data_IF_908127780730
#
_entry.id   IF_908127780730
#
_cell.length_a   1.000
_cell.length_b   1.000
_cell.length_c   1.000
_cell.angle_alpha   90.00
_cell.angle_beta   90.00
_cell.angle_gamma   90.00
#
_symmetry.space_group_name_H-M   'P 1'
#
loop_
_entity.id
_entity.type
_entity.pdbx_description
1 polymer ?
#
# COMPACT_ATOMS: atom_id res chain seq x y z
N UNK A 1 12.93 -39.68 -6.74
CA UNK A 1 13.81 -38.51 -6.02
C UNK A 1 12.30 -37.20 -6.18
N UNK A 2 11.68 -37.93 -5.31
CA UNK A 2 10.73 -36.40 -4.98
C UNK A 2 10.07 -36.49 -3.92
N UNK A 3 10.72 -35.90 -2.95
CA UNK A 3 10.46 -35.95 -1.50
C UNK A 3 10.25 -34.21 -0.81
N UNK A 4 10.76 -33.49 -1.66
CA UNK A 4 10.17 -32.07 -1.20
C UNK A 4 9.46 -30.51 -1.96
N UNK A 5 8.21 -31.57 -2.27
CA UNK A 5 6.89 -30.78 -2.63
C UNK A 5 5.96 -30.30 -1.67
N UNK A 6 6.43 -30.68 -0.21
CA UNK A 6 5.40 -30.06 0.60
C UNK A 6 5.77 -29.45 1.98
N UNK A 7 6.57 -28.08 2.08
CA UNK A 7 6.76 -27.45 3.07
C UNK A 7 5.42 -26.60 2.89
N UNK A 8 4.55 -26.68 3.40
CA UNK A 8 3.01 -25.50 3.07
C UNK A 8 3.65 -24.40 3.62
N UNK A 9 3.03 -23.98 2.34
CA UNK A 9 3.50 -22.27 2.59
C UNK A 9 2.32 -21.56 3.92
N UNK A 10 3.18 -21.20 4.96
CA UNK A 10 2.66 -20.61 6.22
C UNK A 10 3.28 -19.66 6.91
N UNK A 11 3.10 -18.64 7.56
CA UNK A 11 3.17 -17.76 8.79
C UNK A 11 4.32 -18.35 9.37
N UNK A 12 5.63 -18.06 9.92
CA UNK A 12 6.60 -17.65 10.79
C UNK A 12 5.84 -18.17 12.01
N UNK A 13 5.91 -18.93 13.25
CA UNK A 13 5.61 -19.10 14.64
C UNK A 13 6.13 -17.55 15.01
N UNK A 14 5.13 -18.01 15.96
CA UNK A 14 4.97 -16.55 17.09
C UNK A 14 6.42 -16.57 18.21
N UNK A 15 7.14 -17.72 18.13
CA UNK A 15 8.77 -17.60 18.69
C UNK A 15 9.20 -16.96 18.18
N UNK A 16 9.19 -17.29 16.58
CA UNK A 16 10.10 -17.16 16.02
C UNK A 16 10.49 -15.95 15.06
N UNK A 17 8.60 -15.33 15.23
CA UNK A 17 8.59 -13.65 14.81
C UNK A 17 8.87 -12.53 16.05
N UNK A 18 8.85 -13.36 17.27
CA UNK A 18 9.57 -12.51 18.60
C UNK A 18 10.80 -12.31 18.11
N UNK A 19 11.81 -12.88 17.69
CA UNK A 19 12.88 -12.59 17.43
C UNK A 19 13.66 -11.63 16.60
N UNK A 20 12.66 -11.50 15.54
CA UNK A 20 12.11 -10.36 14.62
C UNK A 20 12.82 -8.49 15.18
N UNK A 21 13.30 -8.37 14.07
CA UNK A 21 13.59 -6.43 14.39
C UNK A 21 13.46 -5.71 13.76
N UNK A 22 12.34 -6.54 13.08
CA UNK A 22 11.54 -5.28 12.62
C UNK A 22 10.73 -4.54 13.72
N UNK A 23 9.90 -3.06 12.83
CA UNK A 23 9.17 -2.60 13.67
C UNK A 23 7.73 -3.18 14.24
N UNK A 24 7.51 -4.12 13.44
CA UNK A 24 5.96 -4.56 13.93
C UNK A 24 6.22 -5.42 14.76
N UNK A 25 7.77 -5.93 15.15
CA UNK A 25 7.73 -6.56 16.06
C UNK A 25 8.75 -5.99 17.21
N UNK A 26 8.91 -5.12 16.88
CA UNK A 26 10.36 -4.19 18.17
C UNK A 26 9.41 -3.03 18.87
N UNK A 27 8.20 -2.89 18.25
CA UNK A 27 7.51 -1.14 18.57
C UNK A 27 6.54 -1.62 19.57
N UNK A 28 6.49 -2.37 20.39
CA UNK A 28 5.51 -3.06 21.35
C UNK A 28 5.90 -3.88 22.97
N UNK A 29 5.93 -3.84 23.77
CA UNK A 29 6.08 -5.07 24.80
C UNK A 29 5.85 -6.39 24.10
N UNK A 30 6.35 -7.63 25.28
CA UNK A 30 6.34 -9.07 24.87
C UNK A 30 4.87 -9.77 25.05
N UNK A 31 4.33 -8.98 25.95
CA UNK A 31 2.38 -9.29 25.85
C UNK A 31 1.92 -9.03 25.81
N UNK A 32 1.97 -8.10 24.37
CA UNK A 32 1.45 -7.57 23.51
C UNK A 32 1.09 -8.21 21.84
N UNK A 33 -0.07 -8.23 21.37
CA UNK A 33 0.05 -8.75 20.02
C UNK A 33 0.47 -7.60 18.59
N UNK A 34 1.08 -7.95 17.88
CA UNK A 34 1.74 -6.52 16.87
C UNK A 34 1.12 -6.70 15.78
N UNK A 35 -0.52 -5.96 15.69
CA UNK A 35 -1.28 -6.08 14.22
C UNK A 35 -1.27 -4.96 13.66
N UNK A 36 -0.46 -3.62 13.67
CA UNK A 36 -0.45 -2.47 13.56
C UNK A 36 0.23 -2.35 11.94
N UNK A 37 1.73 -2.52 11.78
CA UNK A 37 2.37 -2.17 10.93
C UNK A 37 2.18 -2.94 9.50
N UNK A 38 2.32 -2.56 8.17
CA UNK A 38 1.93 -3.12 7.50
C UNK A 38 3.20 -3.90 6.49
N UNK A 39 3.46 -5.22 7.39
CA UNK A 39 4.93 -6.06 6.91
C UNK A 39 3.99 -7.64 7.39
N UNK A 40 4.45 -8.30 6.61
CA UNK A 40 4.11 -10.00 7.02
C UNK A 40 4.76 -10.73 7.66
N UNK A 41 3.88 -11.67 8.42
CA UNK A 41 4.59 -12.59 9.09
C UNK A 41 4.89 -14.00 8.16
N UNK A 42 5.06 -14.11 6.92
CA UNK A 42 5.39 -14.85 5.89
C UNK A 42 6.86 -14.89 5.70
N UNK A 43 7.87 -15.99 5.40
CA UNK A 43 9.18 -15.58 5.05
C UNK A 43 9.40 -15.33 3.48
N UNK A 44 10.32 -14.76 3.05
CA UNK A 44 10.73 -14.13 2.04
C UNK A 44 10.90 -14.93 0.78
N UNK A 45 10.37 -14.64 -0.30
CA UNK A 45 10.14 -15.55 -1.68
C UNK A 45 11.82 -16.23 -1.60
N UNK A 46 11.72 -17.54 -2.17
CA UNK A 46 13.03 -17.97 -2.06
C UNK A 46 14.17 -17.63 -3.29
N UNK A 47 13.53 -17.08 -4.78
CA UNK A 47 14.26 -16.62 -5.36
C UNK A 47 14.81 -15.00 -5.01
N UNK A 48 14.24 -14.64 -4.61
CA UNK A 48 14.65 -13.22 -3.82
C UNK A 48 15.90 -13.57 -2.55
N UNK A 49 15.97 -14.34 -1.89
CA UNK A 49 16.23 -14.57 -1.07
C UNK A 49 17.97 -15.30 -1.31
N UNK A 50 17.62 -16.58 -3.02
CA UNK A 50 18.61 -16.31 -3.61
C UNK A 50 19.67 -15.36 -4.53
N UNK A 51 18.76 -14.62 -4.77
CA UNK A 51 19.55 -13.26 -5.11
C UNK A 51 20.51 -12.49 -4.03
N UNK A 52 19.96 -12.47 -3.23
CA UNK A 52 20.61 -11.66 -1.94
C UNK A 52 22.17 -12.79 -1.57
N UNK A 53 21.66 -13.69 -1.60
CA UNK A 53 22.87 -14.83 -0.71
C UNK A 53 24.01 -14.61 -1.83
N UNK A 54 23.61 -14.84 -3.15
CA UNK A 54 24.59 -14.34 -4.07
C UNK A 54 25.64 -13.25 -4.07
N UNK A 55 24.57 -12.03 -4.17
CA UNK A 55 24.99 -10.19 -3.75
C UNK A 55 26.22 -10.63 -2.65
N UNK A 56 25.61 -11.12 -1.53
CA UNK A 56 26.26 -10.96 -0.50
C UNK A 56 27.81 -11.99 -0.64
N UNK A 57 27.39 -12.99 -1.48
CA UNK A 57 28.70 -14.35 -0.93
C UNK A 57 29.62 -13.68 -2.30
N UNK A 58 29.70 -12.82 -3.18
CA UNK A 58 30.25 -12.13 -4.08
C UNK A 58 31.03 -10.96 -3.60
N UNK A 59 30.29 -10.09 -2.16
CA UNK A 59 30.77 -8.82 -1.85
C UNK A 59 30.32 -7.74 -2.73
N UNK A 60 29.53 -8.02 -3.44
CA UNK A 60 28.16 -7.09 -4.74
C UNK A 60 27.81 -6.14 -3.80
N UNK A 61 28.16 -5.40 -3.02
CA UNK A 61 27.32 -4.18 -2.50
C UNK A 61 27.99 -3.15 -2.19
N UNK A 62 28.07 -2.25 -3.63
CA UNK A 62 28.82 -1.14 -4.31
C UNK A 62 27.39 0.03 -4.53
N UNK A 63 27.64 0.82 -4.88
CA UNK A 63 26.89 1.70 -5.24
C UNK A 63 26.02 1.02 -6.72
N UNK A 64 24.26 1.99 -6.32
CA UNK A 64 23.07 1.35 -7.35
C UNK A 64 24.02 2.12 -8.74
N UNK A 65 24.16 1.05 -10.03
CA UNK A 65 24.66 1.31 -11.20
C UNK A 65 23.41 1.91 -11.93
N UNK A 66 23.71 2.22 -13.58
CA UNK A 66 22.23 1.72 -14.47
C UNK A 66 21.61 0.45 -14.19
N UNK A 67 20.48 0.40 -14.16
CA UNK A 67 19.72 -0.77 -14.00
C UNK A 67 18.39 -0.88 -14.69
N UNK A 68 18.64 -1.24 -16.32
CA UNK A 68 17.64 -1.29 -17.18
C UNK A 68 16.97 -2.70 -16.94
N UNK A 69 16.90 -3.47 -16.50
CA UNK A 69 16.38 -4.38 -16.06
C UNK A 69 15.37 -4.20 -15.24
N UNK A 70 15.45 -3.45 -14.29
CA UNK A 70 14.09 -2.90 -12.95
C UNK A 70 12.73 -2.38 -14.53
N UNK A 71 12.91 -1.76 -15.52
CA UNK A 71 12.19 -1.02 -16.17
C UNK A 71 11.94 -2.57 -17.67
N UNK A 72 12.50 -3.36 -17.68
CA UNK A 72 12.12 -4.76 -18.20
C UNK A 72 11.18 -5.73 -17.27
N UNK A 73 11.89 -5.81 -16.32
CA UNK A 73 10.70 -6.65 -15.09
C UNK A 73 9.77 -5.87 -14.79
N UNK A 74 9.78 -4.96 -14.26
CA UNK A 74 8.24 -4.24 -14.00
C UNK A 74 7.54 -4.44 -14.85
N UNK A 75 8.04 -4.17 -16.75
CA UNK A 75 6.89 -4.32 -17.71
C UNK A 75 6.01 -5.82 -17.93
N UNK A 76 7.01 -6.39 -18.00
CA UNK A 76 6.91 -7.78 -17.93
C UNK A 76 5.68 -8.24 -17.01
N UNK A 77 6.09 -7.72 -15.80
CA UNK A 77 4.98 -7.86 -14.49
C UNK A 77 3.68 -7.51 -14.60
N UNK A 78 3.91 -6.00 -15.15
CA UNK A 78 2.30 -5.61 -15.23
C UNK A 78 1.74 -5.69 -16.38
N UNK A 79 2.18 -6.54 -17.71
CA UNK A 79 1.63 -6.94 -18.71
C UNK A 79 0.99 -8.64 -18.02
N UNK A 80 1.65 -9.26 -17.65
CA UNK A 80 1.25 -10.61 -17.14
C UNK A 80 0.38 -10.26 -16.22
N UNK A 81 0.26 -9.31 -15.21
CA UNK A 81 -0.83 -9.62 -13.91
C UNK A 81 -2.22 -8.76 -14.57
N UNK A 82 -1.93 -7.06 -15.43
CA UNK A 82 -2.81 -6.01 -15.66
C UNK A 82 -2.28 -5.96 -17.00
N UNK A 83 -2.28 -6.33 -17.84
CA UNK A 83 -2.05 -6.24 -19.60
C UNK A 83 -1.97 -5.08 -19.26
N UNK A 84 -1.18 -4.19 -18.96
CA UNK A 84 -0.38 -3.39 -18.96
C UNK A 84 0.71 -2.95 -19.67
N UNK A 85 1.00 -2.75 -21.38
CA UNK A 85 2.43 -2.40 -21.37
C UNK A 85 3.02 -1.40 -21.21
N UNK A 86 3.88 -1.16 -19.72
CA UNK A 86 4.63 -0.08 -19.44
C UNK A 86 6.13 -0.09 -20.25
N UNK A 87 6.24 1.18 -20.58
CA UNK A 87 7.34 1.80 -21.11
C UNK A 87 8.77 1.03 -20.35
N UNK A 88 9.09 0.38 -20.69
CA UNK A 88 10.03 0.29 -19.78
C UNK A 88 11.87 0.76 -19.50
N UNK A 89 11.71 1.39 -20.57
CA UNK A 89 12.36 3.11 -20.64
C UNK A 89 12.11 4.56 -20.02
N UNK A 90 10.90 4.51 -19.38
CA UNK A 90 10.29 5.67 -18.87
C UNK A 90 9.84 5.09 -17.04
N UNK A 91 10.60 3.98 -16.68
CA UNK A 91 10.76 3.44 -15.29
C UNK A 91 11.96 4.29 -14.98
N UNK A 92 12.18 4.80 -13.60
CA UNK A 92 13.01 5.82 -12.60
C UNK A 92 12.89 5.09 -10.95
N UNK A 93 13.78 4.97 -10.31
CA UNK A 93 13.95 4.39 -8.93
C UNK A 93 14.27 5.46 -8.51
N UNK A 94 13.77 4.86 -7.25
CA UNK A 94 13.76 5.75 -5.89
C UNK A 94 13.92 5.06 -4.30
N UNK A 95 14.55 5.32 -3.31
CA UNK A 95 14.83 4.37 -2.36
C UNK A 95 13.47 4.03 -1.99
N UNK A 96 12.51 4.50 -1.70
CA UNK A 96 11.35 3.92 -1.37
C UNK A 96 10.14 5.00 -1.39
N UNK A 97 8.31 4.63 -1.85
CA UNK A 97 7.35 5.48 -2.54
C UNK A 97 7.28 6.67 -1.37
N UNK A 98 7.93 6.67 -0.80
CA UNK A 98 7.39 8.01 -0.10
C UNK A 98 8.67 8.86 -0.34
N UNK A 99 9.79 8.80 -0.40
CA UNK A 99 10.92 9.44 -1.22
C UNK A 99 10.54 9.56 -2.75
N UNK A 100 10.13 8.47 -3.39
CA UNK A 100 9.54 9.08 -4.46
C UNK A 100 8.22 9.96 -5.01
N UNK A 101 7.58 10.08 -3.81
CA UNK A 101 6.25 11.01 -3.82
C UNK A 101 6.99 12.26 -3.55
N UNK A 102 8.14 12.61 -2.32
CA UNK A 102 8.47 13.84 -2.27
C UNK A 102 9.68 14.31 -3.38
N UNK A 103 10.05 13.74 -3.65
CA UNK A 103 11.02 13.93 -4.71
C UNK A 103 10.16 14.37 -6.05
N UNK A 104 9.16 13.61 -6.72
CA UNK A 104 8.01 14.31 -7.71
C UNK A 104 7.38 15.41 -7.36
N UNK A 105 6.57 15.48 -6.27
CA UNK A 105 5.97 16.98 -5.87
C UNK A 105 7.07 18.07 -5.94
N UNK A 106 8.11 18.02 -5.30
CA UNK A 106 9.44 18.78 -5.81
C UNK A 106 9.72 19.30 -6.70
N UNK A 107 9.26 19.04 -7.86
CA UNK A 107 9.61 18.86 -9.47
C UNK A 107 8.43 19.67 -10.09
N UNK A 108 7.38 18.95 -9.54
CA UNK A 108 5.53 19.52 -10.14
C UNK A 108 4.76 20.43 -9.45
N UNK A 109 5.55 20.92 -8.09
CA UNK A 109 4.45 22.24 -7.46
C UNK A 109 5.68 23.02 -6.83
N UNK A 110 5.04 23.85 -6.06
CA UNK A 110 5.75 24.89 -5.53
C UNK A 110 5.32 25.02 -4.43
N UNK A 111 6.48 25.16 -3.28
CA UNK A 111 6.08 25.40 -1.77
C UNK A 111 4.75 26.27 -1.99
N UNK A 112 3.81 26.07 -1.15
CA UNK A 112 2.08 26.78 -1.22
C UNK A 112 1.26 27.09 -2.39
N UNK A 113 1.52 25.57 -3.25
CA UNK A 113 0.49 25.03 -3.98
C UNK A 113 -0.55 23.98 -2.87
N UNK A 114 -1.34 23.91 -3.74
CA UNK A 114 -2.50 22.96 -3.15
C UNK A 114 -2.42 21.52 -3.47
N UNK A 115 -2.55 20.58 -3.07
CA UNK A 115 -2.53 19.70 -3.29
C UNK A 115 -3.78 18.88 -2.45
N UNK A 116 -4.61 17.77 -3.74
CA UNK A 116 -5.83 17.13 -2.85
C UNK A 116 -5.29 15.49 -2.02
N UNK A 117 -5.92 14.97 -1.16
CA UNK A 117 -6.45 13.92 -0.65
C UNK A 117 -7.56 13.61 -0.46
N UNK A 118 -8.10 12.27 -0.23
CA UNK A 118 -9.34 11.76 0.37
C UNK A 118 -8.89 10.83 1.08
N UNK A 119 -9.28 11.63 2.61
CA UNK A 119 -9.51 10.60 3.76
C UNK A 119 -10.94 9.61 3.79
N UNK A 120 -10.67 8.61 4.50
CA UNK A 120 -9.20 8.17 5.57
C UNK A 120 -8.41 8.03 4.28
N UNK A 121 -7.00 8.19 4.47
CA UNK A 121 -6.32 7.93 3.71
C UNK A 121 -4.46 7.42 4.42
N UNK A 122 -3.92 6.12 3.56
CA UNK A 122 -2.50 6.35 4.30
C UNK A 122 -1.79 7.43 5.22
N UNK A 123 -1.38 7.71 6.37
CA UNK A 123 -0.79 8.63 7.07
C UNK A 123 0.36 9.64 6.29
N UNK A 124 0.88 8.59 6.05
CA UNK A 124 2.55 9.33 5.35
C UNK A 124 2.01 10.49 4.06
N UNK A 125 0.74 9.85 4.01
CA UNK A 125 0.36 11.44 2.36
C UNK A 125 0.24 12.84 3.08
N UNK A 126 -0.45 12.75 4.56
CA UNK A 126 -0.13 14.38 5.06
C UNK A 126 1.71 14.74 5.71
N UNK A 127 2.41 13.59 5.65
CA UNK A 127 3.64 13.78 6.25
C UNK A 127 4.52 14.47 5.03
N UNK A 128 4.28 14.02 3.79
CA UNK A 128 4.80 14.33 2.44
C UNK A 128 4.26 15.46 1.49
N UNK A 129 2.76 16.11 1.90
CA UNK A 129 2.95 17.46 2.11
C UNK A 129 3.32 18.40 3.09
N UNK A 130 3.37 17.94 4.21
CA UNK A 130 4.14 18.99 5.26
C UNK A 130 5.70 18.98 5.04
N UNK A 131 6.04 18.18 4.34
CA UNK A 131 7.85 17.84 3.82
C UNK A 131 7.89 18.77 2.94
N UNK A 132 6.91 18.85 1.54
CA UNK A 132 6.92 19.57 0.44
C UNK A 132 6.77 20.73 0.45
N UNK A 133 6.42 21.79 1.86
CA UNK A 133 5.54 22.47 2.52
C UNK A 133 4.59 22.96 1.32
N UNK A 134 3.42 21.94 0.76
CA UNK A 134 2.61 22.36 -0.05
C UNK A 134 0.80 22.52 0.95
N UNK A 135 0.23 22.64 0.71
CA UNK A 135 -0.98 22.92 1.53
C UNK A 135 -2.18 22.15 1.24
N UNK A 136 -2.80 20.98 2.30
CA UNK A 136 -3.67 20.12 1.92
C UNK A 136 -4.81 20.56 1.55
N UNK A 137 -5.38 20.01 0.67
CA UNK A 137 -7.27 20.31 0.54
C UNK A 137 -7.45 18.63 0.84
N UNK A 138 -8.38 18.45 1.58
CA UNK A 138 -9.16 16.59 1.95
C UNK A 138 -10.39 17.11 1.55
N UNK A 139 -10.49 15.97 0.24
CA UNK A 139 -12.35 15.94 0.30
C UNK A 139 -12.09 14.44 0.39
N UNK A 140 -12.91 14.24 1.55
CA UNK A 140 -13.02 13.01 2.29
C UNK A 140 -14.08 11.65 1.72
N UNK A 141 -14.00 10.62 1.76
CA UNK A 141 -14.35 9.67 1.06
C UNK A 141 -15.86 9.76 1.84
N UNK A 142 -17.32 9.59 1.54
CA UNK A 142 -18.53 9.52 1.83
C UNK A 142 -18.94 8.48 2.21
N UNK A 143 -19.04 7.67 3.37
CA UNK A 143 -19.67 6.51 3.74
C UNK A 143 -21.28 6.14 3.88
N UNK A 144 -21.62 5.30 2.80
CA UNK A 144 -22.89 4.80 2.50
C UNK A 144 -23.08 3.50 3.10
N UNK A 145 -24.46 3.72 3.75
CA UNK A 145 -25.39 2.43 4.23
C UNK A 145 -25.83 1.54 3.55
N UNK A 146 -25.16 1.64 2.00
CA UNK A 146 -25.16 0.20 1.20
C UNK A 146 -23.82 0.51 0.49
N UNK A 147 -23.65 -0.95 -0.22
CA UNK A 147 -22.49 -1.22 -1.29
C UNK A 147 -23.21 -0.63 -2.03
N UNK A 148 -22.08 0.29 -2.67
CA UNK A 148 -21.93 1.12 -3.82
C UNK A 148 -20.71 0.80 -4.87
N UNK A 149 -21.09 -0.22 -5.91
CA UNK A 149 -20.02 -0.54 -6.70
C UNK A 149 -18.48 -1.28 -6.20
N UNK A 150 -19.30 -2.25 -5.03
CA UNK A 150 -17.91 -3.12 -4.31
C UNK A 150 -17.94 -2.21 -2.88
N UNK A 151 -18.28 -1.40 -2.91
CA UNK A 151 -17.50 -0.40 -1.57
C UNK A 151 -18.65 0.22 -0.82
N UNK A 152 -18.38 0.62 0.17
CA UNK A 152 -19.01 1.16 1.09
C UNK A 152 -18.67 2.92 1.53
N UNK A 153 -17.77 2.86 0.04
CA UNK A 153 -17.12 4.58 0.57
C UNK A 153 -16.99 4.82 -0.68
N UNK A 154 -17.68 6.29 -0.77
CA UNK A 154 -17.90 6.25 -2.58
C UNK A 154 -16.92 8.15 -2.87
N UNK A 155 -16.80 8.81 -3.63
CA UNK A 155 -16.13 9.54 -3.91
C UNK A 155 -17.22 11.12 -3.68
N UNK A 156 -16.83 11.93 -3.23
CA UNK A 156 -17.62 13.10 -3.64
C UNK A 156 -17.10 13.99 -4.77
N UNK A 157 -17.56 13.28 -5.52
CA UNK A 157 -16.70 14.20 -6.87
C UNK A 157 -17.25 15.40 -7.23
N UNK A 158 -18.62 15.79 -6.85
CA UNK A 158 -19.00 17.54 -6.62
C UNK A 158 -17.66 18.23 -6.29
N UNK A 159 -17.75 17.62 -4.86
CA UNK A 159 -16.32 18.53 -3.99
C UNK A 159 -15.02 18.27 -5.00
N UNK A 160 -14.54 17.15 -5.24
CA UNK A 160 -13.08 16.83 -6.01
C UNK A 160 -13.34 17.96 -7.16
N UNK A 161 -14.39 18.27 -8.05
CA UNK A 161 -14.76 18.55 -8.91
C UNK A 161 -14.28 20.90 -8.74
N UNK A 162 -14.90 20.54 -7.27
CA UNK A 162 -15.04 22.37 -7.00
C UNK A 162 -13.38 22.54 -6.61
N UNK A 163 -13.14 21.21 -6.16
CA UNK A 163 -11.34 21.63 -5.13
C UNK A 163 -10.48 21.71 -6.54
N UNK A 164 -10.39 21.00 -7.52
CA UNK A 164 -9.88 21.10 -9.03
C UNK A 164 -10.03 22.65 -9.34
N UNK A 165 -10.92 23.05 -9.98
CA UNK A 165 -11.26 24.22 -10.37
C UNK A 165 -10.93 25.31 -9.21
N UNK A 166 -10.39 25.41 -8.03
CA UNK A 166 -9.62 26.17 -7.34
C UNK A 166 -8.35 26.00 -7.08
N UNK A 167 -7.62 25.81 -7.98
CA UNK A 167 -6.33 25.87 -8.29
C UNK A 167 -5.24 24.40 -7.74
N UNK A 168 -5.95 23.25 -7.45
CA UNK A 168 -5.04 22.27 -7.11
C UNK A 168 -4.39 21.70 -7.97
N UNK A 169 -2.89 21.57 -7.60
CA UNK A 169 -1.79 21.53 -8.79
C UNK A 169 -1.79 19.64 -8.54
N UNK A 170 -2.15 18.93 -7.57
CA UNK A 170 -1.52 17.88 -8.05
C UNK A 170 -2.71 16.75 -6.88
N UNK A 171 -3.27 15.36 -7.25
CA UNK A 171 -3.79 15.17 -6.51
C UNK A 171 -3.22 13.67 -6.26
N UNK A 172 -2.67 13.26 -4.71
CA UNK A 172 -2.58 11.73 -4.63
C UNK A 172 -3.67 10.95 -4.27
N UNK A 173 -3.50 9.88 -5.30
CA UNK A 173 -4.30 9.25 -5.43
C UNK A 173 -3.65 7.76 -4.56
N UNK A 174 -4.73 7.04 -3.57
CA UNK A 174 -3.82 5.76 -3.30
C UNK A 174 -4.55 4.71 -4.01
N UNK A 175 -4.36 3.66 -4.88
CA UNK A 175 -4.39 3.19 -5.71
C UNK A 175 -4.02 1.78 -5.79
N UNK A 176 -4.65 0.69 -5.32
CA UNK A 176 -5.69 0.28 -4.56
C UNK A 176 -5.75 0.77 -3.32
N UNK A 177 -6.69 1.21 -2.50
CA UNK A 177 -6.86 2.72 -1.44
C UNK A 177 -6.56 1.62 -0.15
N UNK A 178 -5.60 2.05 0.62
CA UNK A 178 -5.41 1.81 2.46
C UNK A 178 -5.70 3.30 2.92
N UNK A 179 -6.68 2.98 4.10
CA UNK A 179 -7.00 1.50 4.51
C UNK A 179 -8.11 0.96 4.50
N UNK A 180 -9.25 1.18 3.26
CA UNK A 180 -10.33 0.99 3.07
C UNK A 180 -10.58 -0.14 1.85
N UNK A 181 -9.33 -0.89 1.99
CA UNK A 181 -9.20 -2.31 0.32
C UNK A 181 -9.94 -1.83 -0.13
N UNK A 182 -10.74 -1.02 -0.64
CA UNK A 182 -11.27 -0.33 -1.81
C UNK A 182 -10.54 -0.40 -3.15
N UNK A 183 -11.43 -0.73 -4.63
CA UNK A 183 -10.74 -0.76 -5.97
C UNK A 183 -11.24 0.60 -6.36
N UNK A 184 -10.77 0.90 -7.43
CA UNK A 184 -11.23 1.88 -8.01
C UNK A 184 -11.81 1.48 -9.47
N UNK A 185 -12.96 1.84 -10.01
CA UNK A 185 -13.58 1.67 -11.05
C UNK A 185 -12.46 1.68 -12.91
N UNK A 186 -12.67 1.86 -13.86
CA UNK A 186 -12.43 2.06 -14.89
C UNK A 186 -13.14 4.05 -15.19
N UNK A 187 -14.28 3.73 -14.99
CA UNK A 187 -15.33 4.88 -14.87
C UNK A 187 -14.61 6.03 -14.14
N UNK A 188 -14.32 5.54 -12.45
CA UNK A 188 -13.80 6.37 -11.92
C UNK A 188 -12.20 6.91 -12.09
N UNK A 189 -11.56 6.10 -11.83
CA UNK A 189 -10.14 6.46 -12.70
C UNK A 189 -10.32 7.02 -14.01
N UNK A 190 -11.03 7.07 -14.95
CA UNK A 190 -11.45 7.84 -16.16
C UNK A 190 -12.16 9.06 -15.98
N UNK A 191 -12.99 9.21 -14.93
CA UNK A 191 -13.68 10.26 -14.55
C UNK A 191 -12.38 11.52 -13.87
N UNK A 192 -11.27 10.78 -12.97
CA UNK A 192 -10.53 11.57 -13.11
C UNK A 192 -9.24 12.71 -13.23
N UNK A 193 -8.95 11.25 -14.54
CA UNK A 193 -8.30 11.37 -15.58
C UNK A 193 -8.50 12.69 -16.50
N UNK A 194 -10.19 12.88 -16.92
CA UNK A 194 -10.73 13.97 -17.85
C UNK A 194 -10.82 15.27 -16.41
N UNK A 195 -10.91 14.61 -14.99
CA UNK A 195 -11.15 16.41 -14.34
C UNK A 195 -9.71 16.68 -14.26
N UNK A 196 -8.64 16.30 -13.99
CA UNK A 196 -7.31 16.71 -14.17
C UNK A 196 -6.73 17.18 -15.24
N UNK A 197 -7.06 16.78 -16.41
CA UNK A 197 -6.84 17.24 -17.75
C UNK A 197 -7.50 18.31 -17.69
N UNK A 198 -9.32 18.68 -17.73
CA UNK A 198 -9.89 19.87 -17.36
C UNK A 198 -9.29 20.92 -16.47
N UNK A 199 -8.56 20.45 -15.52
CA UNK A 199 -8.09 21.94 -15.00
C UNK A 199 -6.89 21.94 -14.72
N UNK A 200 -6.20 21.03 -15.40
CA UNK A 200 -4.78 21.50 -15.33
C UNK A 200 -3.71 20.72 -13.84
N UNK A 201 -4.59 19.63 -13.58
CA UNK A 201 -3.85 18.71 -12.32
C UNK A 201 -3.27 17.91 -12.59
N UNK A 202 -2.12 17.51 -11.69
CA UNK A 202 -1.30 16.42 -11.70
C UNK A 202 -2.00 14.77 -10.94
N UNK A 203 -2.14 13.99 -11.45
CA UNK A 203 -2.81 12.81 -10.50
C UNK A 203 -1.31 12.18 -10.69
N UNK A 204 -0.77 11.84 -8.95
CA UNK A 204 0.35 10.77 -8.80
C UNK A 204 -0.31 9.90 -7.89
N UNK A 205 -0.42 8.92 -8.69
CA UNK A 205 -1.32 7.02 -8.22
C UNK A 205 -0.38 6.51 -7.72
N UNK A 206 -0.41 6.37 -6.27
CA UNK A 206 0.46 5.40 -5.22
C UNK A 206 -0.23 4.10 -5.41
N UNK A 207 0.45 2.84 -6.26
CA UNK A 207 0.26 1.51 -6.47
C UNK A 207 1.07 0.87 -5.98
N UNK A 208 0.82 0.85 -4.84
CA UNK A 208 2.03 -0.01 -3.70
C UNK A 208 1.39 -1.54 -3.44
N UNK A 209 0.44 -1.31 -3.24
CA UNK A 209 -0.83 -2.30 -3.07
C UNK A 209 -1.64 -3.20 -4.16
N UNK A 210 -1.45 -2.63 -5.54
CA UNK A 210 -1.67 -3.17 -6.83
C UNK A 210 -1.30 -4.96 -6.44
N UNK A 211 -0.34 -5.29 -6.55
CA UNK A 211 0.07 -6.83 -6.52
C UNK A 211 -0.95 -7.51 -5.29
N UNK A 212 -1.57 -6.81 -4.53
CA UNK A 212 -2.48 -7.56 -3.72
C UNK A 212 -3.57 -7.45 -3.77
N UNK A 213 -4.01 -8.04 -4.80
CA UNK A 213 -5.48 -8.02 -5.78
C UNK A 213 -6.36 -8.91 -5.50
N UNK A 214 -7.30 -9.76 -4.55
CA UNK A 214 -8.08 -10.63 -4.62
C UNK A 214 -8.85 -10.95 -5.88
N UNK A 215 -8.76 -12.38 -6.48
CA UNK A 215 -9.06 -13.20 -7.26
C UNK A 215 -10.59 -12.19 -8.42
N UNK A 216 -11.38 -12.32 -7.49
CA UNK A 216 -12.70 -11.41 -7.30
C UNK A 216 -12.76 -9.92 -8.21
N UNK A 217 -11.38 -9.42 -7.99
CA UNK A 217 -10.96 -7.99 -7.83
C UNK A 217 -10.10 -7.74 -8.94
N UNK A 218 -10.21 -7.13 -9.86
CA UNK A 218 -9.60 -6.86 -10.96
C UNK A 218 -8.85 -5.14 -10.70
N UNK A 219 -7.31 -5.36 -10.40
CA UNK A 219 -6.88 -3.64 -10.71
C UNK A 219 -6.52 -3.21 -11.85
N UNK A 220 -6.57 -2.21 -11.95
CA UNK A 220 -6.56 -0.59 -13.05
C UNK A 220 -5.61 -0.31 -12.95
N UNK A 221 -4.56 -0.71 -13.36
CA UNK A 221 -3.51 1.03 -13.17
C UNK A 221 -3.45 2.17 -14.07
N UNK A 222 -3.32 3.48 -13.23
CA UNK A 222 -4.00 4.16 -13.52
C UNK A 222 -3.33 4.85 -15.07
N UNK A 223 -2.36 4.57 -15.36
CA UNK A 223 -1.48 4.94 -17.10
C UNK A 223 -1.92 4.10 -18.48
N UNK A 224 -2.55 2.94 -17.70
CA UNK A 224 -3.55 1.92 -18.77
C UNK A 224 -4.42 2.59 -19.22
N UNK A 225 -4.94 3.45 -18.48
CA UNK A 225 -6.61 4.33 -18.55
C UNK A 225 -7.00 4.51 -20.24
N UNK A 226 -6.14 5.40 -20.44
CA UNK A 226 -5.96 6.25 -21.57
C UNK A 226 -5.49 7.54 -22.02
N UNK A 227 -5.00 8.20 -23.37
CA UNK A 227 -4.35 8.78 -23.62
C UNK A 227 -4.04 9.90 -22.49
N UNK A 228 -5.04 10.25 -22.51
CA UNK A 228 -5.50 11.61 -20.76
C UNK A 228 -4.66 11.66 -19.81
N UNK A 229 -4.81 10.03 -19.17
CA UNK A 229 -4.53 9.60 -17.91
C UNK A 229 -2.82 9.41 -18.04
N UNK A 230 -2.41 8.90 -19.14
CA UNK A 230 -0.28 9.72 -19.23
C UNK A 230 -0.17 10.85 -19.72
N UNK A 231 -1.05 11.70 -19.89
CA UNK A 231 -0.81 13.32 -19.82
C UNK A 231 -0.52 14.07 -18.38
N UNK A 232 -1.56 12.99 -17.68
CA UNK A 232 -1.41 14.29 -16.71
C UNK A 232 -1.31 12.73 -15.15
N UNK A 233 -0.90 11.85 -15.56
CA UNK A 233 -0.52 10.85 -14.42
C UNK A 233 0.91 10.34 -14.20
N UNK A 234 0.98 10.50 -12.93
CA UNK A 234 2.63 9.22 -12.71
C UNK A 234 1.73 8.38 -11.46
N UNK A 235 2.46 7.24 -11.64
CA UNK A 235 2.23 6.34 -10.91
C UNK A 235 3.70 6.05 -10.38
N UNK A 236 3.57 5.84 -8.58
CA UNK A 236 4.47 5.06 -7.77
C UNK A 236 4.17 4.05 -7.37
N UNK A 237 5.35 2.90 -7.60
CA UNK A 237 4.74 1.80 -6.67
C UNK A 237 6.01 1.05 -6.11
N UNK A 238 6.04 -0.16 -5.95
CA UNK A 238 7.26 -0.77 -5.23
C UNK A 238 6.73 -2.27 -5.15
N UNK A 239 8.22 -3.81 -4.81
CA UNK A 239 7.83 -4.72 -4.53
C UNK A 239 7.53 -4.87 -3.30
N UNK A 240 7.65 -4.26 -2.58
CA UNK A 240 8.13 -3.95 -0.92
C UNK A 240 6.86 -4.52 -0.09
N UNK A 241 5.55 -4.36 -0.70
CA UNK A 241 4.30 -4.65 -0.06
C UNK A 241 4.02 -6.07 -0.71
N UNK A 242 4.18 -6.43 -1.90
CA UNK A 242 4.03 -7.68 -2.38
C UNK A 242 4.60 -8.55 -2.00
N UNK A 243 5.84 -8.84 -2.14
CA UNK A 243 6.87 -9.51 -1.47
C UNK A 243 7.74 -9.52 0.14
N UNK A 244 7.28 -8.58 0.71
CA UNK A 244 7.47 -8.45 2.36
C UNK A 244 9.15 -8.05 2.46
N UNK A 245 9.40 -6.91 1.68
CA UNK A 245 10.73 -6.78 1.37
C UNK A 245 10.95 -5.05 1.47
N UNK A 246 10.28 -4.08 2.59
CA UNK A 246 10.14 -2.85 2.57
C UNK A 246 11.48 -2.50 3.13
N UNK A 247 11.83 -3.25 4.19
CA UNK A 247 13.46 -2.74 4.86
C UNK A 247 14.71 -2.77 3.71
N UNK A 248 14.37 -3.48 2.50
CA UNK A 248 15.42 -3.11 1.32
C UNK A 248 15.25 -2.20 0.38
N UNK A 249 14.71 -1.05 0.72
CA UNK A 249 14.48 0.48 0.17
C UNK A 249 14.62 0.22 -1.30
N UNK A 250 13.50 0.14 -2.23
CA UNK A 250 13.66 0.28 -3.45
C UNK A 250 12.17 0.18 -4.22
N UNK A 251 11.58 1.44 -4.95
CA UNK A 251 10.83 1.74 -5.66
C UNK A 251 10.95 2.44 -6.70
N UNK A 252 9.77 2.49 -7.70
CA UNK A 252 9.87 2.70 -8.75
C UNK A 252 8.80 3.76 -9.32
N UNK A 253 9.09 4.71 -10.09
CA UNK A 253 8.54 6.30 -10.48
C UNK A 253 8.24 5.40 -12.31
N UNK A 254 7.20 6.02 -12.40
CA UNK A 254 6.49 5.56 -13.74
C UNK A 254 5.81 6.27 -14.87
N UNK A 255 6.37 6.64 -15.84
CA UNK A 255 5.16 7.96 -16.74
C UNK A 255 5.13 7.08 -17.97
N UNK A 256 4.13 7.31 -18.61
CA UNK A 256 4.41 6.83 -20.27
C UNK A 256 3.78 8.54 -21.00
N UNK A 257 4.05 9.24 -20.61
CA UNK A 257 4.02 10.74 -21.63
C UNK A 257 5.64 11.48 -21.60
N UNK A 258 5.76 11.42 -22.87
CA UNK A 258 6.98 11.95 -23.01
C UNK A 258 7.58 13.26 -22.33
N UNK A 259 6.49 14.26 -22.60
CA UNK A 259 6.66 15.76 -21.67
C UNK A 259 6.98 15.58 -20.15
N UNK A 260 5.78 14.62 -19.33
CA UNK A 260 5.73 14.48 -17.94
C UNK A 260 7.27 13.86 -17.64
N UNK A 261 7.79 12.53 -18.34
CA UNK A 261 9.28 11.98 -18.45
C UNK A 261 10.20 12.87 -18.45
N UNK A 262 10.36 14.25 -19.36
CA UNK A 262 11.44 14.85 -19.14
C UNK A 262 11.36 16.04 -18.03
N UNK A 263 10.07 16.28 -17.73
CA UNK A 263 10.01 17.07 -16.53
C UNK A 263 10.50 16.30 -15.18
N UNK A 264 10.18 15.19 -14.89
CA UNK A 264 11.08 14.24 -14.35
C UNK A 264 12.22 13.99 -13.73
N UNK A 265 12.94 14.85 -15.16
CA UNK A 265 14.29 15.02 -15.57
C UNK A 265 15.50 15.87 -14.17
N UNK A 266 14.47 16.51 -13.70
CA UNK A 266 14.76 17.60 -12.94
C UNK A 266 14.84 17.33 -11.24
N UNK A 267 14.32 15.72 -11.06
CA UNK A 267 14.56 15.26 -9.62
C UNK A 267 16.09 14.89 -9.65
N UNK A 268 16.43 15.41 -8.50
CA UNK A 268 18.25 14.94 -7.78
C UNK A 268 18.16 13.78 -8.15
N UNK A 269 19.68 13.54 -9.50
CA UNK A 269 20.65 12.37 -9.64
C UNK A 269 20.25 11.43 -8.03
N UNK A 270 20.90 11.95 -6.65
CA UNK A 270 20.61 11.23 -5.65
C UNK A 270 19.53 10.67 -5.25
N UNK A 271 18.42 10.80 -5.87
CA UNK A 271 17.54 9.82 -5.21
C UNK A 271 17.67 8.34 -5.78
N UNK A 272 18.40 8.67 -7.25
CA UNK A 272 18.68 7.03 -8.00
C UNK A 272 20.08 5.79 -6.49
N UNK A 273 20.64 6.94 -6.01
CA UNK A 273 21.94 6.41 -5.79
C UNK A 273 21.45 5.88 -4.58
N UNK A 274 20.69 6.61 -3.63
CA UNK A 274 19.49 6.16 -2.15
C UNK A 274 18.99 5.02 -2.30
N UNK A 275 18.37 4.33 -3.12
CA UNK A 275 18.18 3.16 -3.07
C UNK A 275 19.42 2.08 -3.01
N UNK A 276 18.76 1.62 -2.52
CA UNK A 276 19.89 0.05 -2.14
C UNK A 276 20.07 -1.22 -3.41
N UNK A 277 21.22 -1.00 -3.31
CA UNK A 277 21.80 -2.06 -4.99
C UNK A 277 21.19 -3.62 -4.29
N UNK A 278 20.98 -3.94 -3.21
CA UNK A 278 20.46 -5.33 -2.51
C UNK A 278 18.85 -5.04 -3.23
N UNK A 279 18.31 -3.82 -2.86
CA UNK A 279 16.65 -3.74 -2.70
C UNK A 279 16.50 -3.87 -4.14
N UNK A 280 17.26 -3.11 -5.83
CA UNK A 280 16.83 -2.98 -6.59
C UNK A 280 17.01 -4.43 -7.17
N UNK A 281 17.49 -5.19 -7.12
CA UNK A 281 18.04 -6.42 -7.48
C UNK A 281 17.12 -7.31 -7.32
N UNK A 282 17.01 -7.35 -5.46
CA UNK A 282 15.22 -8.18 -4.95
C UNK A 282 14.33 -7.67 -5.87
N UNK A 283 13.95 -6.83 -6.40
CA UNK A 283 12.79 -5.81 -6.74
C UNK A 283 12.92 -6.57 -8.57
N UNK A 284 13.90 -6.44 -9.12
CA UNK A 284 14.19 -6.99 -10.14
C UNK A 284 13.48 -8.77 -10.13
N UNK A 285 14.02 -9.66 -9.46
CA UNK A 285 13.72 -11.24 -8.97
C UNK A 285 12.14 -11.13 -8.47
N UNK A 286 11.61 -10.56 -7.65
CA UNK A 286 9.93 -10.40 -7.10
C UNK A 286 9.28 -10.23 -8.42
N UNK A 287 9.66 -9.38 -9.48
CA UNK A 287 8.98 -8.77 -10.74
C UNK A 287 8.87 -10.09 -11.73
N UNK A 288 9.97 -10.89 -11.83
CA UNK A 288 10.48 -11.62 -12.68
C UNK A 288 10.11 -13.48 -12.27
N UNK A 289 10.18 -13.43 -11.05
CA UNK A 289 10.61 -14.53 -10.39
C UNK A 289 9.27 -14.85 -9.18
N UNK A 290 8.92 -13.94 -8.50
CA UNK A 290 8.57 -13.72 -7.79
C UNK A 290 6.45 -14.05 -7.57
N UNK A 291 5.55 -14.14 -8.75
CA UNK A 291 4.74 -14.33 -8.71
C UNK A 291 4.18 -15.62 -8.26
N UNK A 292 4.92 -16.81 -8.27
CA UNK A 292 4.40 -18.22 -7.77
C UNK A 292 4.25 -17.98 -6.16
N UNK A 293 5.38 -17.04 -5.61
CA UNK A 293 5.49 -16.92 -4.25
C UNK A 293 4.00 -15.81 -3.65
N UNK A 294 3.82 -14.91 -4.64
CA UNK A 294 2.84 -13.95 -4.27
C UNK A 294 1.43 -14.70 -4.30
N UNK A 295 1.35 -15.68 -5.66
CA UNK A 295 0.01 -16.31 -5.93
C UNK A 295 -0.19 -16.96 -4.63
N UNK A 296 0.73 -17.93 -3.51
CA UNK A 296 0.51 -18.22 -2.69
C UNK A 296 0.09 -18.07 -1.25
N UNK A 297 0.52 -16.32 -0.81
CA UNK A 297 0.35 -15.74 -0.20
C UNK A 297 -1.01 -15.46 -0.18
N UNK A 298 -1.33 -14.73 -1.66
CA UNK A 298 -2.78 -14.03 -1.34
C UNK A 298 -3.78 -15.58 -1.65
N UNK A 299 -3.49 -16.71 -2.12
CA UNK A 299 -4.76 -17.76 -1.19
C UNK A 299 -4.66 -17.70 0.26
N UNK A 300 -3.32 -17.29 1.33
CA UNK A 300 -3.60 -17.37 2.60
C UNK A 300 -4.39 -16.22 2.75
N UNK A 301 -4.31 -14.87 2.25
CA UNK A 301 -4.68 -13.56 2.50
C UNK A 301 -6.19 -13.75 2.17
N UNK A 302 -6.78 -14.29 1.69
CA UNK A 302 -8.17 -14.96 0.60
C UNK A 302 -9.16 -15.61 2.35
N UNK A 303 -7.96 -16.63 2.86
CA UNK A 303 -8.29 -17.23 3.94
C UNK A 303 -8.33 -16.05 5.17
N UNK A 304 -7.55 -15.45 5.53
CA UNK A 304 -7.48 -14.43 6.79
C UNK A 304 -8.22 -13.88 6.47
N UNK A 305 -8.76 -12.89 5.53
CA UNK A 305 -9.85 -11.88 5.19
C UNK A 305 -11.01 -12.59 5.54
N UNK A 306 -11.76 -13.84 5.57
CA UNK A 306 -13.03 -14.42 5.66
C UNK A 306 -12.87 -14.67 7.34
N UNK A 307 -11.41 -15.26 7.40
CA UNK A 307 -11.52 -15.79 9.11
C UNK A 307 -11.72 -14.73 10.10
N UNK A 308 -11.61 -13.13 9.65
CA UNK A 308 -11.52 -11.92 10.28
C UNK A 308 -13.53 -11.55 10.51
N UNK A 309 -14.09 -12.12 9.52
CA UNK A 309 -15.46 -11.84 9.36
C UNK A 309 -16.26 -13.04 10.22
N UNK A 310 -15.50 -14.39 10.53
CA UNK A 310 -15.87 -15.20 11.28
C UNK A 310 -15.90 -15.16 12.54
N UNK A 311 -14.60 -14.61 13.14
CA UNK A 311 -14.09 -14.22 14.41
C UNK A 311 -14.58 -12.67 14.59
N UNK A 312 -15.12 -11.72 13.81
CA UNK A 312 -16.23 -10.37 14.57
C UNK A 312 -17.47 -11.69 14.61
N UNK A 313 -17.99 -12.46 13.89
CA UNK A 313 -19.47 -12.66 13.99
C UNK A 313 -19.16 -13.38 15.33
N UNK A 314 -18.57 -14.24 15.78
CA UNK A 314 -18.13 -14.95 17.09
C UNK A 314 -18.23 -14.05 18.03
N UNK A 315 -16.95 -13.33 18.03
CA UNK A 315 -16.77 -13.02 19.48
C UNK A 315 -16.83 -11.41 20.03
N UNK A 316 -16.99 -10.81 18.58
CA UNK A 316 -17.21 -9.21 18.67
C UNK A 316 -17.98 -8.62 17.68
N UNK A 317 -19.18 -9.04 17.73
CA UNK A 317 -20.44 -9.09 16.48
C UNK A 317 -20.78 -7.84 16.44
N UNK A 318 -20.45 -6.84 16.86
CA UNK A 318 -20.87 -5.25 16.78
C UNK A 318 -20.37 -4.58 16.14
N UNK A 319 -18.91 -5.05 15.69
CA UNK A 319 -17.36 -4.75 15.10
C UNK A 319 -18.48 -4.69 13.63
N UNK A 320 -17.77 -3.40 12.82
CA UNK A 320 -18.40 -3.17 11.45
C UNK A 320 -17.00 -3.31 10.71
N UNK A 321 -17.13 -4.60 9.40
CA UNK A 321 -16.11 -4.65 9.12
C UNK A 321 -16.62 -5.28 7.33
N UNK A 322 -15.74 -4.41 6.72
CA UNK A 322 -16.50 -4.87 5.29
C UNK A 322 -14.96 -5.76 4.65
N UNK A 323 -15.04 -6.64 3.90
CA UNK A 323 -13.80 -7.71 3.07
C UNK A 323 -13.01 -6.66 2.27
N UNK A 324 -12.17 -6.84 2.47
CA UNK A 324 -11.38 -5.62 1.40
C UNK A 324 -10.97 -6.25 -0.18
N UNK A 325 -10.96 -5.79 -0.87
CA UNK A 325 -11.03 -6.22 -2.37
C UNK A 325 -9.67 -6.23 -2.69
N UNK A 326 -8.07 -5.36 -1.95
CA UNK A 326 -7.13 -5.72 -2.04
C UNK A 326 -6.26 -5.50 -0.54
N UNK A 327 -5.03 -6.01 -0.53
CA UNK A 327 -4.52 -5.09 0.93
C UNK A 327 -4.43 -6.91 1.49
N UNK A 328 -3.86 -6.74 3.12
CA UNK A 328 -3.80 -7.74 3.39
C UNK A 328 -4.38 -6.50 5.16
N UNK A 329 -5.04 -5.51 5.03
CA UNK A 329 -5.33 -4.64 5.73
C UNK A 329 -7.24 -4.85 6.04
N UNK A 330 -7.47 -5.17 7.51
CA UNK A 330 -8.60 -4.86 7.88
C UNK A 330 -8.96 -3.22 8.16
N UNK A 331 -10.01 -2.73 8.17
CA UNK A 331 -10.30 -1.28 8.44
C UNK A 331 -11.65 -1.65 9.62
N UNK A 332 -11.90 -1.63 10.52
CA UNK A 332 -12.72 -1.98 11.88
C UNK A 332 -13.52 -0.78 11.95
N UNK A 333 -14.49 -0.43 12.42
CA UNK A 333 -15.53 0.18 13.30
C UNK A 333 -15.19 -0.19 14.77
N UNK A 334 -15.41 0.66 15.82
CA UNK A 334 -15.41 0.24 17.03
C UNK A 334 -15.88 1.56 17.80
N UNK A 335 -16.99 2.35 17.03
CA UNK A 335 -18.34 3.50 17.61
C UNK A 335 -18.92 3.40 18.57
N UNK A 336 -19.20 1.57 18.54
CA UNK A 336 -20.41 0.97 18.79
C UNK A 336 -19.83 0.67 20.85
N UNK A 337 -18.61 0.94 20.96
CA UNK A 337 -17.80 0.28 21.73
C UNK A 337 -17.65 1.31 23.07
N UNK A 338 -17.46 2.60 22.53
CA UNK A 338 -17.73 3.69 23.29
C UNK A 338 -16.23 3.66 23.93
N UNK A 339 -15.16 3.58 23.44
CA UNK A 339 -13.74 3.38 24.17
C UNK A 339 -12.53 4.64 24.27
N UNK A 340 -13.58 5.72 24.17
CA UNK A 340 -12.82 6.75 24.45
C UNK A 340 -12.11 7.31 23.19
N UNK A 341 -11.51 8.58 23.27
CA UNK A 341 -10.76 9.01 21.88
C UNK A 341 -9.86 8.57 21.26
N UNK A 342 -8.82 7.34 21.91
CA UNK A 342 -8.26 6.53 20.99
C UNK A 342 -8.69 5.22 21.49
N UNK A 343 -9.55 4.13 21.05
CA UNK A 343 -9.58 2.87 20.90
C UNK A 343 -8.74 2.21 20.79
N UNK A 344 -7.49 2.45 20.24
CA UNK A 344 -6.36 1.66 19.32
C UNK A 344 -5.60 1.81 20.92
N UNK A 345 -5.47 2.67 21.66
CA UNK A 345 -4.47 2.99 23.07
C UNK A 345 -5.42 1.75 24.05
N UNK A 346 -6.82 2.24 23.99
CA UNK A 346 -7.27 1.28 25.20
C UNK A 346 -7.45 -0.14 24.74
N UNK A 347 -7.67 -0.75 23.67
CA UNK A 347 -7.17 -2.04 22.79
C UNK A 347 -5.72 -2.70 23.72
N UNK A 348 -4.97 -1.88 23.81
CA UNK A 348 -3.64 -1.88 23.70
C UNK A 348 -3.40 -2.44 25.44
N UNK A 349 -3.95 -1.65 26.19
CA UNK A 349 -3.91 -1.56 27.52
C UNK A 349 -5.00 -2.77 28.21
N UNK A 350 -6.26 -2.91 27.55
CA UNK A 350 -6.88 -3.82 27.75
C UNK A 350 -7.00 -5.51 27.75
N UNK A 351 -6.87 -5.64 26.18
CA UNK A 351 -6.34 -6.20 25.70
C UNK A 351 -5.11 -7.09 24.94
N UNK A 352 -4.56 -6.06 25.69
CA UNK A 352 -2.81 -6.44 25.18
C UNK A 352 -2.85 -6.89 23.23
N UNK A 353 -3.63 -6.23 22.00
CA UNK A 353 -3.60 -6.32 20.66
C UNK A 353 -3.18 -4.71 20.49
N UNK A 354 -2.91 -4.90 19.64
CA UNK A 354 -2.27 -3.22 18.76
C UNK A 354 -2.61 -2.93 17.39
N UNK A 355 -3.15 -2.28 16.87
CA UNK A 355 -3.49 -1.59 15.61
C UNK A 355 -3.13 -0.23 15.38
N UNK A 356 -3.34 -0.05 14.36
CA UNK A 356 -3.04 0.97 14.03
C UNK A 356 -4.43 2.66 13.97
N UNK A 357 -4.08 3.33 14.87
CA UNK A 357 -5.53 4.03 15.43
C UNK A 357 -5.72 5.24 14.18
N UNK A 358 -6.94 4.87 14.17
CA UNK A 358 -7.98 5.24 12.92
C UNK A 358 -7.88 6.66 12.55
N UNK A 359 -7.47 8.02 13.68
CA UNK A 359 -6.95 8.98 13.75
C UNK A 359 -6.24 9.47 12.46
N UNK A 360 -4.76 8.83 12.47
CA UNK A 360 -4.01 8.65 11.83
C UNK A 360 -4.41 8.86 10.22
N UNK A 361 -5.67 8.40 10.06
CA UNK A 361 -6.19 8.48 8.39
C UNK A 361 -7.15 9.34 8.29
N UNK A 362 -7.65 10.01 8.95
CA UNK A 362 -7.70 11.27 8.81
C UNK A 362 -8.96 11.88 9.61
N UNK A 363 -9.62 12.93 10.17
CA UNK A 363 -9.89 13.88 11.06
C UNK A 363 -10.84 12.81 11.51
N UNK A 364 -12.20 12.27 10.47
CA UNK A 364 -13.47 11.52 11.07
C UNK A 364 -13.71 10.45 11.26
N UNK A 365 -12.26 9.86 11.35
CA UNK A 365 -11.67 8.44 10.87
C UNK A 365 -11.40 8.12 12.75
N UNK A 366 -11.53 8.67 13.73
CA UNK A 366 -11.53 8.57 15.36
C UNK A 366 -11.94 7.57 16.13
N UNK A 367 -12.85 6.96 15.81
CA UNK A 367 -13.11 5.32 16.14
C UNK A 367 -12.90 4.47 14.95
N UNK A 368 -12.43 4.31 14.31
CA UNK A 368 -11.79 2.93 13.39
C UNK A 368 -10.37 3.28 14.15
N UNK A 369 -9.92 1.56 13.64
CA UNK A 369 -8.52 1.13 13.71
C UNK A 369 -8.16 0.32 12.19
N UNK A 370 -7.35 -0.33 11.94
CA UNK A 370 -6.60 -0.92 11.14
C UNK A 370 -6.01 -1.81 11.62
N UNK A 371 -6.33 -3.22 11.18
CA UNK A 371 -5.36 -4.66 11.62
C UNK A 371 -4.57 -4.98 10.28
N UNK A 372 -3.50 -4.99 10.97
CA UNK A 372 -2.76 -6.19 9.57
C UNK A 372 -3.22 -7.73 10.01
N UNK A 373 -3.85 -8.48 9.24
CA UNK A 373 -3.65 -10.12 8.78
C UNK A 373 -3.20 -10.54 7.95
N UNK A 374 -1.92 -10.21 7.36
CA UNK A 374 -0.94 -11.38 7.13
C UNK A 374 -0.12 -11.52 8.14
N UNK A 375 -0.64 -12.15 8.58
CA UNK A 375 -0.10 -13.57 9.62
C UNK A 375 -0.60 -14.70 9.67
N UNK A 376 -0.58 -15.61 11.10
CA UNK A 376 -0.84 -16.42 11.01
C UNK A 376 -2.64 -16.57 11.21
N UNK A 377 -3.28 -17.98 10.75
CA UNK A 377 -4.26 -17.65 11.41
C UNK A 377 -4.76 -18.07 13.25
N UNK A 378 -3.55 -18.66 13.73
CA UNK A 378 -3.60 -18.85 15.44
C UNK A 378 -3.17 -17.22 16.06
N UNK A 379 -2.41 -16.60 15.34
CA UNK A 379 -2.76 -15.08 16.17
C UNK A 379 -3.48 -14.44 16.00
N UNK A 380 -4.40 -14.22 14.62
CA UNK A 380 -5.58 -13.99 14.60
C UNK A 380 -7.43 -14.48 15.56
N UNK A 381 -6.88 -15.48 15.81
CA UNK A 381 -7.88 -16.14 16.75
C UNK A 381 -7.48 -16.04 18.61
N UNK A 382 -5.78 -15.59 18.58
CA UNK A 382 -5.74 -15.33 19.87
C UNK A 382 -6.17 -14.10 19.87
N UNK A 383 -5.80 -12.89 18.93
CA UNK A 383 -6.28 -11.67 18.92
C UNK A 383 -7.69 -11.57 19.25
N UNK A 384 -8.65 -12.25 18.78
CA UNK A 384 -9.99 -11.75 18.47
C UNK A 384 -10.53 -12.65 20.23
N UNK A 385 -10.21 -13.28 20.62
CA UNK A 385 -9.71 -14.13 21.99
C UNK A 385 -9.84 -13.15 23.04
N UNK A 386 -8.27 -12.20 22.81
CA UNK A 386 -8.27 -10.91 23.91
C UNK A 386 -9.64 -10.10 23.87
N UNK A 387 -9.41 -9.73 22.42
CA UNK A 387 -10.55 -8.52 22.41
C UNK A 387 -12.21 -8.95 22.73
N UNK A 388 -12.64 -9.77 22.90
CA UNK A 388 -13.66 -10.63 23.28
C UNK A 388 -14.32 -9.74 24.47
N UNK A 389 -13.55 -10.01 25.47
CA UNK A 389 -13.76 -9.67 27.05
C UNK A 389 -14.23 -7.40 26.58
N UNK A 390 -13.56 -7.30 25.99
CA UNK A 390 -13.47 -5.35 25.72
C UNK A 390 -14.49 -4.95 24.98
N UNK A 391 -14.64 -5.60 23.69
CA UNK A 391 -15.37 -5.38 22.77
C UNK A 391 -17.15 -6.40 22.64
N UNK A 392 -17.62 -5.97 23.49
CA UNK A 392 -19.34 -6.80 24.31
C UNK A 392 -20.25 -5.85 23.92
#
# INVERSE_FOLDING_TARGET
MSSDRNLEFRAHEISELRTHRSEKWRAFPSDVLPLPVAEMDFPVAQPILNTLRSMIDKSDLGYLGPIPEMGIAFSGFANRRWGWKADPSQVRIAADVGVGVVEVLRVITKPGDKILINSPVYPNFWTWITETHLEEVDIPFIHADTEIDGSFWTLDWAGIEKAYASGIKAHLLCNPHNPLGRMFSRDELTRFAELAHKYGVIILSDEIHAPLTYEESRFIPFLSISQIAREVGITITAASKGWNIAGLKCAIIVTEDEKMHERLNAIAPATHYRASLLGAFATVTAFEEGEPWLNSLMEKMEINRHLISDLINQFTPRVSYHLPRCSYLAWLDLAPFGLGEDPAAALVEKAKVAFVPGIRFGKQSGQFVRLNFATSPEILEEAFTRLSPVLR
#
